data_IF_476280585879
#
_entry.id   IF_476280585879
#
_cell.length_a   1.000
_cell.length_b   1.000
_cell.length_c   1.000
_cell.angle_alpha   90.00
_cell.angle_beta   90.00
_cell.angle_gamma   90.00
#
_symmetry.space_group_name_H-M   'P 1'
#
loop_
_entity.id
_entity.type
_entity.pdbx_description
1 polymer ?
#
# COMPACT_ATOMS: atom_id res chain seq x y z
N UNK A 1 -15.13 -18.93 -2.27
CA UNK A 1 -14.59 -17.65 -3.22
C UNK A 1 -14.00 -18.18 -4.66
N UNK A 2 -14.04 -17.53 -5.72
CA UNK A 2 -13.83 -18.25 -7.02
C UNK A 2 -12.01 -17.71 -7.41
N UNK A 3 -11.27 -19.05 -7.22
CA UNK A 3 -9.45 -19.09 -6.98
C UNK A 3 -9.32 -18.56 -8.52
N UNK A 4 -10.02 -17.76 -9.43
CA UNK A 4 -10.27 -16.78 -10.62
C UNK A 4 -10.04 -15.48 -10.74
N UNK A 5 -11.12 -15.38 -9.47
CA UNK A 5 -11.13 -13.74 -9.08
C UNK A 5 -9.88 -13.09 -8.44
N UNK A 6 -9.25 -13.87 -7.36
CA UNK A 6 -8.20 -13.60 -6.72
C UNK A 6 -7.06 -13.52 -7.68
N UNK A 7 -6.84 -14.52 -8.47
CA UNK A 7 -5.51 -14.65 -9.28
C UNK A 7 -5.93 -13.15 -10.46
N UNK A 8 -7.00 -12.89 -11.21
CA UNK A 8 -7.38 -11.61 -11.59
C UNK A 8 -7.06 -10.22 -11.10
N UNK A 9 -7.46 -9.96 -9.59
CA UNK A 9 -6.73 -9.32 -9.00
C UNK A 9 -5.02 -8.90 -8.64
N UNK A 10 -4.42 -10.01 -8.47
CA UNK A 10 -3.20 -10.03 -7.83
C UNK A 10 -2.09 -9.80 -9.36
N UNK A 11 -3.02 -10.08 -10.83
CA UNK A 11 -2.65 -10.09 -12.09
C UNK A 11 -2.68 -8.43 -12.45
N UNK A 12 -3.80 -7.18 -12.28
CA UNK A 12 -3.98 -6.36 -11.95
C UNK A 12 -3.06 -5.19 -10.70
N UNK A 13 -2.83 -5.78 -9.71
CA UNK A 13 -1.78 -5.32 -8.99
C UNK A 13 -0.46 -4.99 -9.34
N UNK A 14 -0.51 -6.37 -10.26
CA UNK A 14 0.96 -6.60 -10.28
C UNK A 14 1.20 -5.00 -11.70
N UNK A 15 0.44 -4.61 -12.13
CA UNK A 15 0.70 -3.82 -13.09
C UNK A 15 0.63 -2.51 -12.37
N UNK A 16 0.46 -1.92 -11.65
CA UNK A 16 0.19 -0.90 -10.61
C UNK A 16 1.61 -0.34 -10.55
N UNK A 17 1.37 1.33 -11.10
CA UNK A 17 3.19 1.69 -11.02
C UNK A 17 3.55 1.94 -9.57
N UNK A 18 4.84 1.64 -9.48
CA UNK A 18 5.37 1.48 -7.99
C UNK A 18 5.68 3.00 -7.78
N UNK A 19 5.57 3.95 -6.36
CA UNK A 19 5.77 5.12 -6.47
C UNK A 19 7.34 5.01 -6.03
N UNK A 20 8.39 5.48 -6.52
CA UNK A 20 9.86 5.99 -5.92
C UNK A 20 9.71 6.78 -5.25
N UNK A 21 9.02 7.71 -4.78
CA UNK A 21 8.94 8.61 -3.59
C UNK A 21 8.11 8.15 -2.44
N UNK A 22 7.94 7.25 -2.28
CA UNK A 22 7.44 6.34 -1.07
C UNK A 22 8.45 5.26 -0.78
N UNK A 23 7.92 4.93 0.33
CA UNK A 23 8.90 4.02 1.23
C UNK A 23 7.54 2.35 0.82
N UNK A 24 8.07 1.52 0.98
CA UNK A 24 7.50 -0.11 0.44
C UNK A 24 6.18 0.01 1.57
N UNK A 25 6.21 0.03 2.39
CA UNK A 25 5.23 0.49 3.18
C UNK A 25 4.05 0.60 3.11
N UNK A 26 4.35 2.14 2.24
CA UNK A 26 3.40 3.21 1.82
C UNK A 26 3.11 3.48 0.19
N UNK A 27 3.53 2.59 -0.49
CA UNK A 27 3.63 1.90 -1.80
C UNK A 27 2.10 1.61 -2.03
N UNK A 28 1.41 2.07 -2.66
CA UNK A 28 -0.11 1.90 -3.29
C UNK A 28 -0.12 0.35 -3.68
N UNK A 29 0.33 -0.10 -4.35
CA UNK A 29 0.80 -1.42 -4.58
C UNK A 29 0.84 -2.52 -4.07
N UNK A 30 1.80 -2.31 -3.03
CA UNK A 30 2.02 -3.10 -1.67
C UNK A 30 0.97 -2.91 -0.79
N UNK A 31 0.23 -2.06 -0.67
CA UNK A 31 -1.08 -2.01 -0.14
C UNK A 31 -2.05 -2.63 -0.11
N UNK A 32 -2.10 -2.21 -1.53
CA UNK A 32 -4.01 -3.31 -2.32
C UNK A 32 -3.46 -4.88 -2.10
N UNK A 33 -2.26 -5.14 -2.80
CA UNK A 33 -1.68 -6.97 -2.70
C UNK A 33 -1.78 -7.20 -0.76
N UNK A 34 -1.49 -6.58 0.01
CA UNK A 34 -1.88 -7.33 1.16
C UNK A 34 -3.59 -6.90 1.78
N UNK A 35 -4.28 -6.15 0.98
CA UNK A 35 -5.72 -5.90 1.73
C UNK A 35 -6.14 -7.45 0.73
N UNK A 36 -5.75 -7.43 -0.54
CA UNK A 36 -6.46 -8.42 -1.33
C UNK A 36 -6.14 -10.42 -0.26
N UNK A 37 -4.51 -9.62 -0.07
CA UNK A 37 -4.57 -11.16 0.76
C UNK A 37 -5.77 -11.25 1.90
N UNK A 38 -5.81 -10.05 2.38
CA UNK A 38 -6.48 -9.97 4.07
C UNK A 38 -7.71 -10.51 4.03
N UNK A 39 -8.91 -9.82 2.69
CA UNK A 39 -10.07 -10.23 2.38
C UNK A 39 -10.34 -11.57 2.09
N UNK A 40 -9.38 -11.91 0.96
CA UNK A 40 -9.21 -13.27 0.66
C UNK A 40 -8.98 -14.54 1.75
N UNK A 41 -7.76 -13.89 3.08
CA UNK A 41 -7.71 -15.13 3.77
C UNK A 41 -9.12 -15.07 4.95
N UNK A 42 -9.94 -14.33 5.26
CA UNK A 42 -11.12 -13.62 5.86
C UNK A 42 -11.99 -15.13 5.53
N UNK A 43 -13.28 -15.19 6.25
CA UNK A 43 -14.20 -15.53 5.43
C UNK A 43 -15.09 -15.27 4.67
N UNK A 44 -15.76 -16.28 3.60
CA UNK A 44 -16.19 -15.50 2.44
C UNK A 44 -17.31 -14.33 2.33
N UNK A 45 -16.49 -13.71 1.45
CA UNK A 45 -17.37 -11.94 1.39
C UNK A 45 -18.43 -12.82 0.30
N UNK A 46 -19.33 -11.76 -0.21
CA UNK A 46 -20.54 -11.95 -0.91
C UNK A 46 -19.80 -12.09 -2.63
N UNK A 47 -19.38 -12.98 -3.73
CA UNK A 47 -18.52 -13.24 -4.76
C UNK A 47 -19.12 -11.89 -5.58
N UNK A 48 -19.98 -11.38 -5.98
CA UNK A 48 -20.83 -10.08 -7.03
C UNK A 48 -20.32 -8.66 -5.80
N UNK A 49 -20.09 -8.70 -4.56
CA UNK A 49 -19.13 -7.56 -4.42
C UNK A 49 -17.85 -7.83 -4.51
N UNK A 50 -17.07 -8.70 -4.18
CA UNK A 50 -15.43 -9.06 -5.36
C UNK A 50 -15.48 -8.80 -6.48
N UNK A 51 -16.69 -8.65 -7.15
CA UNK A 51 -16.91 -8.44 -8.50
C UNK A 51 -17.08 -6.81 -9.11
N UNK A 52 -17.80 -6.74 -8.76
CA UNK A 52 -18.06 -4.73 -8.58
C UNK A 52 -17.04 -4.39 -7.92
N UNK A 53 -16.14 -4.90 -6.82
CA UNK A 53 -14.79 -4.14 -6.79
C UNK A 53 -13.67 -4.22 -7.21
N UNK A 54 -13.97 -5.31 -8.08
CA UNK A 54 -12.54 -5.50 -8.82
C UNK A 54 -12.97 -5.22 -10.44
N UNK A 55 -13.53 -4.59 -10.57
CA UNK A 55 -13.92 -3.53 -11.49
C UNK A 55 -13.60 -2.43 -11.26
N UNK A 56 -13.92 -2.12 -10.40
CA UNK A 56 -13.98 -0.73 -9.23
C UNK A 56 -12.72 -0.39 -9.77
N UNK A 57 -11.54 -1.03 -9.41
CA UNK A 57 -10.59 -1.07 -9.63
C UNK A 57 -9.97 -1.03 -10.74
N UNK A 58 -10.25 -2.02 -11.67
CA UNK A 58 -9.96 -1.89 -13.14
C UNK A 58 -10.05 -0.73 -13.79
N UNK A 59 -11.46 0.05 -13.32
CA UNK A 59 -11.36 1.56 -13.74
C UNK A 59 -10.77 2.52 -13.55
N UNK A 60 -10.50 2.24 -11.99
CA UNK A 60 -9.24 3.34 -11.48
C UNK A 60 -7.98 3.18 -12.21
N UNK A 61 -7.45 1.64 -12.38
CA UNK A 61 -6.44 1.41 -13.31
C UNK A 61 -6.17 2.07 -14.23
N UNK A 62 -7.27 2.11 -15.48
CA UNK A 62 -6.91 2.56 -16.62
C UNK A 62 -7.45 4.02 -17.29
N UNK A 63 -7.65 4.61 -15.66
CA UNK A 63 -7.71 6.08 -15.99
C UNK A 63 -9.18 6.19 -16.41
N UNK A 64 -10.23 5.94 -16.24
CA UNK A 64 -11.63 5.75 -17.37
C UNK A 64 -12.09 7.22 -17.16
N UNK A 65 -12.29 7.55 -15.93
CA UNK A 65 -12.76 9.10 -15.40
C UNK A 65 -11.84 9.99 -16.02
N UNK A 66 -10.86 10.11 -15.99
CA UNK A 66 -10.20 11.43 -16.31
C UNK A 66 -9.99 11.38 -17.91
N UNK A 67 -10.55 10.35 -18.83
CA UNK A 67 -10.90 10.15 -20.27
C UNK A 67 -11.57 10.52 -20.39
N UNK A 68 -12.86 10.23 -19.82
CA UNK A 68 -14.34 10.65 -20.30
C UNK A 68 -14.64 11.89 -19.84
N UNK A 69 -13.68 12.57 -18.85
CA UNK A 69 -13.94 13.99 -18.08
C UNK A 69 -12.59 14.79 -18.01
N UNK A 70 -12.17 15.05 -19.06
CA UNK A 70 -11.07 15.67 -19.15
C UNK A 70 -11.45 17.01 -18.35
N UNK A 71 -10.08 17.60 -17.87
CA UNK A 71 -10.22 18.71 -16.96
C UNK A 71 -9.12 19.70 -16.84
N UNK A 72 -9.22 20.95 -16.98
CA UNK A 72 -7.88 21.59 -16.78
C UNK A 72 -7.04 22.13 -15.71
N UNK A 73 -7.64 21.43 -14.60
CA UNK A 73 -6.89 21.57 -13.17
C UNK A 73 -5.68 21.57 -13.18
N UNK A 74 -4.87 22.60 -12.75
CA UNK A 74 -2.99 22.41 -12.85
C UNK A 74 -2.86 22.32 -11.17
N UNK A 75 -3.72 22.50 -10.02
CA UNK A 75 -3.62 22.08 -8.63
C UNK A 75 -4.87 21.26 -8.39
N UNK A 76 -4.57 20.61 -7.31
CA UNK A 76 -5.85 20.00 -6.47
C UNK A 76 -6.34 20.43 -5.89
N UNK A 77 -7.40 19.80 -4.63
CA UNK A 77 -8.28 20.10 -4.39
C UNK A 77 -7.80 21.58 -2.86
N UNK A 78 -6.32 21.08 -2.18
CA UNK A 78 -5.66 21.72 -1.48
C UNK A 78 -5.31 23.41 -2.19
N UNK A 79 -5.59 23.40 -3.90
CA UNK A 79 -4.54 24.66 -3.88
C UNK A 79 -2.92 24.18 -4.81
N UNK A 80 -2.74 23.32 -4.19
CA UNK A 80 -1.39 22.42 -3.95
C UNK A 80 -1.22 21.67 -6.07
N UNK A 81 -0.03 22.14 -6.22
CA UNK A 81 0.69 21.61 -7.87
C UNK A 81 0.61 19.82 -7.52
N UNK A 82 1.03 19.46 -8.44
CA UNK A 82 1.26 18.27 -8.32
C UNK A 82 2.77 17.61 -7.77
N UNK A 83 3.97 18.47 -7.98
CA UNK A 83 4.86 18.70 -7.19
C UNK A 83 5.34 18.72 -6.14
N UNK A 84 3.87 19.78 -5.34
CA UNK A 84 3.87 20.40 -3.93
C UNK A 84 3.40 19.00 -3.16
N UNK A 85 2.36 18.35 -3.73
CA UNK A 85 1.12 17.43 -3.35
C UNK A 85 2.50 16.18 -3.22
N UNK A 86 3.43 15.68 -3.92
CA UNK A 86 4.20 15.00 -3.92
C UNK A 86 5.50 15.20 -2.88
N UNK A 87 6.01 16.45 -2.78
CA UNK A 87 7.25 17.06 -1.85
C UNK A 87 6.29 16.92 -0.25
N UNK A 88 5.27 17.21 -0.75
CA UNK A 88 4.08 17.28 0.97
C UNK A 88 4.36 15.88 1.54
N UNK A 89 4.34 15.02 0.38
CA UNK A 89 3.66 13.92 0.83
C UNK A 89 5.04 12.67 1.07
N UNK A 90 6.13 13.29 0.92
CA UNK A 90 7.42 12.86 0.86
C UNK A 90 7.77 12.26 2.17
N UNK A 91 8.57 11.60 2.29
CA UNK A 91 9.40 10.47 3.38
C UNK A 91 9.85 11.91 4.06
N UNK A 92 10.63 12.46 3.37
CA UNK A 92 11.57 14.11 4.24
C UNK A 92 10.72 14.73 4.68
N UNK A 93 9.48 15.09 3.95
CA UNK A 93 8.52 16.19 4.63
C UNK A 93 7.58 15.77 5.87
N UNK A 94 7.30 14.43 5.57
CA UNK A 94 6.46 14.05 6.63
C UNK A 94 7.38 13.72 7.76
N UNK A 95 8.37 13.45 7.87
CA UNK A 95 9.14 13.64 9.40
C UNK A 95 9.32 14.95 9.77
N UNK A 96 9.06 16.14 8.83
CA UNK A 96 8.92 17.61 9.52
C UNK A 96 7.48 17.98 9.78
N UNK A 97 6.50 17.21 9.36
CA UNK A 97 4.79 17.30 9.71
C UNK A 97 4.83 16.33 11.12
N UNK A 98 5.66 15.87 11.64
CA UNK A 98 5.45 14.68 12.70
C UNK A 98 5.15 13.35 12.02
N UNK A 99 4.37 13.42 10.96
CA UNK A 99 3.68 12.23 10.62
C UNK A 99 4.75 10.73 10.06
N UNK A 100 5.97 11.18 10.69
CA UNK A 100 6.83 9.76 10.70
C UNK A 100 6.40 8.28 11.19
N UNK A 101 6.18 7.25 10.86
CA UNK A 101 6.13 6.44 12.26
C UNK A 101 7.60 6.63 13.36
N UNK A 102 6.47 6.87 14.49
CA UNK A 102 7.59 6.86 15.99
C UNK A 102 8.12 5.65 15.80
N UNK A 103 9.63 6.25 16.05
CA UNK A 103 10.68 4.72 16.17
C UNK A 103 10.21 4.09 17.35
N UNK A 104 10.06 3.10 17.90
CA UNK A 104 10.03 2.28 18.84
C UNK A 104 11.51 2.12 19.32
N UNK A 105 11.61 3.32 19.81
CA UNK A 105 12.72 3.87 20.44
C UNK A 105 13.23 2.97 22.05
N UNK A 106 11.92 2.60 22.78
CA UNK A 106 12.14 1.58 23.82
C UNK A 106 12.58 -0.27 23.35
N UNK A 107 12.01 -0.82 22.04
CA UNK A 107 12.72 -1.81 20.86
C UNK A 107 14.02 -2.00 20.93
N UNK A 108 14.27 -0.60 20.48
CA UNK A 108 16.00 -0.38 20.19
C UNK A 108 16.68 -0.62 21.21
N UNK A 109 15.87 -0.15 22.68
CA UNK A 109 16.93 -0.78 23.85
C UNK A 109 16.95 -1.74 24.78
N UNK A 110 15.41 -2.39 24.34
CA UNK A 110 15.64 -3.57 24.85
C UNK A 110 16.34 -4.75 23.44
N UNK A 111 16.80 -4.44 22.31
CA UNK A 111 17.37 -5.10 21.45
C UNK A 111 19.04 -5.30 21.84
N UNK A 112 19.42 -3.67 22.56
CA UNK A 112 20.91 -3.58 22.81
C UNK A 112 21.25 -4.01 24.47
N UNK A 113 19.80 -4.54 24.53
CA UNK A 113 20.36 -5.16 26.53
C UNK A 113 19.96 -6.37 26.72
N UNK A 114 19.12 -7.19 25.59
CA UNK A 114 19.03 -8.64 25.30
C UNK A 114 19.97 -9.51 24.76
N UNK A 115 20.62 -10.36 25.51
CA UNK A 115 21.93 -11.29 25.28
C UNK A 115 21.31 -12.56 24.11
N UNK A 116 21.67 -12.50 23.00
CA UNK A 116 21.28 -13.77 22.01
C UNK A 116 21.46 -15.08 23.05
N UNK A 117 20.74 -15.71 23.21
CA UNK A 117 20.38 -16.83 23.56
C UNK A 117 20.90 -17.60 22.50
N UNK A 118 22.47 -18.03 22.87
CA UNK A 118 22.86 -19.54 21.87
C UNK A 118 22.55 -20.64 21.91
N UNK A 119 21.55 -20.99 20.88
CA UNK A 119 20.69 -22.69 20.53
C UNK A 119 21.95 -23.25 20.63
N UNK A 120 22.79 -24.09 21.57
CA UNK A 120 23.28 -25.41 21.82
C UNK A 120 22.14 -26.44 20.85
N UNK A 121 23.01 -26.65 19.87
CA UNK A 121 22.93 -28.34 19.07
C UNK A 121 23.10 -29.47 20.08
N UNK A 122 21.96 -29.62 20.41
CA UNK A 122 22.65 -31.14 21.11
C UNK A 122 22.73 -32.21 19.88
N UNK A 123 23.94 -32.55 19.39
CA UNK A 123 24.13 -34.12 18.74
C UNK A 123 23.64 -34.82 19.32
N UNK A 124 22.50 -35.75 18.78
CA UNK A 124 22.94 -36.86 18.73
C UNK A 124 22.42 -37.98 17.35
#
# INVERSE_FOLDING_TARGET
>A
MSRHLYKQYLRLIAKWPKDQFKTPERDLSMFLSKQVETVFKSPPTEAGLCERRYHALEKLYNNEVITLYPHKYTSGVFGLKLHQLQEASSEANRKHFGLAKKENIIRKAWNLVAPAKESSHKSQ
#
